data_IF_550661786551
#
_entry.id   IF_550661786551
#
_cell.length_a   1.000
_cell.length_b   1.000
_cell.length_c   1.000
_cell.angle_alpha   90.00
_cell.angle_beta   90.00
_cell.angle_gamma   90.00
#
_symmetry.space_group_name_H-M   'P 1'
#
loop_
_entity.id
_entity.type
_entity.pdbx_description
1 polymer ?
#
# COMPACT_ATOMS: atom_id res chain seq x y z
N UNK A 1 21.19 37.36 18.73
CA UNK A 1 22.03 38.06 19.87
C UNK A 1 21.61 37.72 21.09
N UNK A 2 20.26 37.25 21.65
CA UNK A 2 19.89 37.01 22.84
C UNK A 2 20.58 35.51 23.40
N UNK A 3 20.58 34.53 22.64
CA UNK A 3 20.82 33.42 22.78
C UNK A 3 23.05 33.56 23.09
N UNK A 4 23.44 33.97 22.51
CA UNK A 4 25.20 34.47 22.28
C UNK A 4 25.41 35.00 23.79
N UNK A 5 24.81 35.98 24.41
CA UNK A 5 24.61 36.64 25.33
C UNK A 5 24.23 35.70 26.58
N UNK A 6 22.87 34.44 26.66
CA UNK A 6 23.01 33.94 27.91
C UNK A 6 24.42 32.87 27.64
N UNK A 7 24.82 32.34 26.50
CA UNK A 7 25.79 31.34 26.68
C UNK A 7 26.68 32.16 27.64
N UNK A 8 26.90 33.54 27.10
CA UNK A 8 28.77 34.31 27.83
C UNK A 8 28.00 34.00 28.87
N UNK A 9 26.73 35.40 29.67
CA UNK A 9 26.70 34.65 30.92
C UNK A 9 26.58 33.42 31.86
N UNK A 10 26.25 32.45 31.10
CA UNK A 10 26.25 31.13 32.21
C UNK A 10 27.59 30.68 31.91
N UNK A 11 28.93 31.16 31.05
CA UNK A 11 30.26 30.29 30.97
C UNK A 11 30.96 31.34 32.25
N UNK A 12 30.24 32.11 32.34
CA UNK A 12 30.67 33.49 33.22
C UNK A 12 29.87 32.84 34.70
N UNK A 13 29.39 32.66 35.07
CA UNK A 13 28.58 32.11 36.37
C UNK A 13 29.33 30.43 36.48
N UNK A 14 29.54 30.02 35.48
CA UNK A 14 30.53 28.84 35.65
C UNK A 14 31.82 28.84 36.32
N UNK A 15 32.89 29.87 35.15
CA UNK A 15 33.80 30.11 36.10
C UNK A 15 34.26 30.97 37.76
N UNK A 16 33.40 31.71 37.77
CA UNK A 16 32.97 32.35 38.87
C UNK A 16 32.72 31.12 40.07
N UNK A 17 32.17 30.30 39.94
CA UNK A 17 31.72 29.10 40.29
C UNK A 17 33.07 27.34 40.48
N UNK A 18 34.36 28.21 40.07
CA UNK A 18 35.26 27.85 40.40
C UNK A 18 35.38 25.99 38.86
N UNK A 19 34.07 26.22 38.43
CA UNK A 19 33.79 25.05 37.43
C UNK A 19 34.84 25.07 36.17
N UNK A 20 35.80 24.49 35.96
CA UNK A 20 36.91 24.84 34.74
C UNK A 20 36.28 23.84 33.63
N UNK A 21 35.10 23.96 33.26
CA UNK A 21 34.13 23.50 32.07
C UNK A 21 33.36 24.50 31.90
N UNK A 22 33.36 24.87 30.13
CA UNK A 22 32.39 25.76 29.52
C UNK A 22 31.69 25.17 28.34
N UNK A 23 30.41 25.68 28.27
CA UNK A 23 29.49 25.20 26.68
C UNK A 23 30.22 26.18 25.86
N UNK A 24 30.31 25.30 24.53
CA UNK A 24 30.49 25.88 23.35
C UNK A 24 29.07 25.97 22.09
N UNK A 25 28.94 26.77 21.50
CA UNK A 25 28.43 26.66 20.16
C UNK A 25 28.44 26.04 19.28
N UNK A 26 28.45 24.91 18.62
CA UNK A 26 29.26 24.68 17.40
C UNK A 26 27.88 24.40 15.81
N UNK A 27 28.03 25.22 15.22
CA UNK A 27 27.08 25.68 13.69
C UNK A 27 25.90 25.36 15.51
N UNK A 28 24.88 24.63 14.91
CA UNK A 28 23.37 24.46 15.70
C UNK A 28 23.51 23.72 17.14
N UNK A 29 24.42 22.75 17.33
CA UNK A 29 24.91 22.24 18.28
C UNK A 29 25.24 22.98 19.61
N UNK A 30 25.30 22.37 20.77
CA UNK A 30 25.74 22.67 22.51
C UNK A 30 27.22 21.14 21.96
N UNK A 31 28.34 21.51 22.86
CA UNK A 31 29.52 21.12 22.91
C UNK A 31 29.59 21.59 24.40
N UNK A 32 30.61 20.60 25.44
CA UNK A 32 31.20 21.03 26.84
C UNK A 32 32.68 20.92 26.51
N UNK A 33 33.64 21.81 26.94
CA UNK A 33 35.04 21.81 26.62
C UNK A 33 35.43 22.40 28.16
N UNK A 34 36.67 21.35 28.55
CA UNK A 34 37.12 21.55 29.57
C UNK A 34 38.33 20.52 29.84
N UNK A 35 38.68 20.54 31.09
CA UNK A 35 40.19 20.13 31.52
C UNK A 35 39.20 18.18 31.86
N UNK A 36 39.48 17.42 31.36
CA UNK A 36 38.70 16.16 31.43
C UNK A 36 39.94 15.03 30.98
N UNK A 37 39.36 13.73 31.78
CA UNK A 37 40.86 13.02 31.73
C UNK A 37 40.91 12.17 30.65
N UNK A 38 42.03 11.89 30.54
CA UNK A 38 42.52 10.80 28.47
C UNK A 38 41.05 9.60 28.74
N UNK A 39 41.13 9.81 26.99
CA UNK A 39 40.27 8.39 26.85
C UNK A 39 40.72 7.13 26.47
N UNK A 40 42.21 7.28 26.39
CA UNK A 40 43.02 5.89 26.50
C UNK A 40 43.60 5.94 27.74
N UNK A 41 42.91 6.04 29.24
CA UNK A 41 43.15 5.59 30.36
C UNK A 41 44.25 6.04 30.84
N UNK A 42 45.17 6.85 30.38
CA UNK A 42 46.07 6.93 31.04
C UNK A 42 46.49 8.10 31.85
N UNK A 43 45.20 8.26 32.44
CA UNK A 43 44.95 9.23 34.12
C UNK A 43 45.37 10.70 33.73
N UNK A 44 45.65 11.10 32.65
CA UNK A 44 46.46 12.41 32.27
C UNK A 44 44.95 13.01 32.20
N UNK A 45 44.89 14.39 32.22
CA UNK A 45 44.02 15.49 32.16
C UNK A 45 44.83 16.56 30.84
N UNK A 46 43.33 16.40 29.72
CA UNK A 46 43.58 17.51 28.75
C UNK A 46 42.28 18.23 28.53
N UNK A 47 42.38 19.51 27.81
CA UNK A 47 41.23 19.80 27.45
C UNK A 47 40.93 19.00 26.23
N UNK A 48 39.83 18.32 26.59
CA UNK A 48 38.49 18.07 25.78
C UNK A 48 37.27 18.84 25.46
N UNK A 49 36.48 17.33 24.67
CA UNK A 49 35.37 18.21 24.18
C UNK A 49 34.48 16.51 24.41
N UNK A 50 33.76 16.99 25.35
CA UNK A 50 32.17 15.97 25.13
C UNK A 50 30.93 17.08 24.08
N UNK A 51 30.35 16.20 23.24
CA UNK A 51 28.94 16.31 22.14
C UNK A 51 27.59 16.03 23.28
N UNK A 52 26.96 17.31 23.01
CA UNK A 52 25.49 17.32 24.12
C UNK A 52 25.03 16.93 23.63
N UNK A 53 25.03 16.61 21.96
CA UNK A 53 23.59 16.44 21.58
C UNK A 53 22.53 17.11 21.63
N UNK A 54 22.54 18.72 21.99
CA UNK A 54 21.52 19.76 22.46
C UNK A 54 21.73 20.69 21.44
N UNK A 55 20.27 21.09 20.36
CA UNK A 55 20.04 22.39 19.84
C UNK A 55 20.54 23.94 20.87
N UNK A 56 21.15 24.51 20.01
CA UNK A 56 22.16 25.54 20.73
C UNK A 56 20.37 26.99 20.85
N UNK A 57 19.71 26.41 21.62
CA UNK A 57 18.06 27.33 21.80
C UNK A 57 18.61 27.43 23.74
N UNK A 58 17.22 28.00 23.93
CA UNK A 58 16.97 28.37 25.58
C UNK A 58 16.93 27.08 26.23
N UNK A 59 16.27 25.78 25.86
CA UNK A 59 15.84 25.04 26.80
C UNK A 59 17.05 23.83 26.35
N UNK A 60 18.05 24.00 25.60
CA UNK A 60 19.03 23.04 24.97
C UNK A 60 20.43 24.06 26.14
N UNK A 61 20.40 25.41 26.49
CA UNK A 61 21.39 25.97 27.22
C UNK A 61 20.77 25.33 28.39
N UNK A 62 20.09 25.66 28.94
CA UNK A 62 19.34 24.78 30.59
C UNK A 62 19.94 23.64 30.78
N UNK A 63 19.43 23.00 29.88
CA UNK A 63 20.20 21.18 29.54
C UNK A 63 21.79 21.45 29.84
N UNK A 64 22.40 21.66 29.06
CA UNK A 64 23.55 22.04 28.94
C UNK A 64 24.21 22.28 30.43
N UNK A 65 23.56 23.44 31.30
CA UNK A 65 24.04 23.88 32.02
C UNK A 65 24.16 22.82 33.28
N UNK A 66 22.88 21.94 33.66
CA UNK A 66 22.83 21.06 34.39
C UNK A 66 23.49 19.79 34.13
N UNK A 67 23.83 19.28 32.75
CA UNK A 67 25.40 18.49 32.34
C UNK A 67 26.39 18.86 32.80
N UNK A 68 26.89 20.04 32.59
CA UNK A 68 27.70 20.45 33.61
C UNK A 68 28.47 20.27 34.32
N UNK A 69 27.00 20.66 35.31
CA UNK A 69 27.27 20.44 36.74
C UNK A 69 27.44 19.36 37.33
N UNK A 70 26.82 18.37 36.40
CA UNK A 70 26.76 16.48 36.44
C UNK A 70 28.02 16.18 36.89
N UNK A 71 29.11 16.38 35.09
CA UNK A 71 30.28 16.41 34.77
C UNK A 71 31.22 16.85 35.87
N UNK A 72 30.85 17.84 36.33
CA UNK A 72 31.65 18.78 36.91
C UNK A 72 31.91 17.90 38.77
N UNK A 73 30.87 17.53 39.00
CA UNK A 73 30.55 16.68 40.27
C UNK A 73 30.87 15.14 40.12
N UNK A 74 31.59 14.76 38.93
CA UNK A 74 31.71 13.51 38.83
C UNK A 74 33.02 13.43 38.42
N UNK A 75 33.94 14.47 38.03
CA UNK A 75 35.13 15.03 38.19
C UNK A 75 36.01 15.32 39.32
N UNK A 76 34.93 16.04 40.73
CA UNK A 76 35.31 16.40 41.88
C UNK A 76 35.40 14.97 42.51
N UNK A 77 35.04 14.40 42.14
CA UNK A 77 34.57 12.66 42.97
C UNK A 77 35.46 11.29 42.12
N UNK A 78 36.30 11.79 41.30
CA UNK A 78 36.93 11.06 40.41
C UNK A 78 36.07 9.67 39.60
N UNK A 79 35.04 9.69 39.84
CA UNK A 79 33.92 8.87 39.25
C UNK A 79 33.91 9.24 37.92
N UNK A 80 34.62 10.06 37.12
CA UNK A 80 34.02 10.06 35.59
C UNK A 80 34.40 9.10 34.76
N UNK A 81 33.46 8.53 34.08
CA UNK A 81 33.63 7.48 33.35
C UNK A 81 33.22 8.21 31.10
N UNK A 82 34.18 7.96 30.79
CA UNK A 82 34.18 8.19 29.52
C UNK A 82 32.63 7.84 28.70
N UNK A 83 32.59 6.46 28.87
CA UNK A 83 31.28 5.43 28.33
C UNK A 83 29.76 6.02 28.73
N UNK A 84 30.09 6.77 29.72
CA UNK A 84 28.70 7.82 30.00
C UNK A 84 28.35 9.12 29.42
N UNK A 85 29.87 9.32 28.96
CA UNK A 85 29.87 11.15 28.20
C UNK A 85 30.03 10.58 26.62
N UNK A 86 30.92 9.46 26.24
CA UNK A 86 31.05 9.12 24.64
C UNK A 86 29.29 8.06 25.07
N UNK A 87 28.42 8.70 24.66
CA UNK A 87 27.56 8.24 23.66
C UNK A 87 27.98 8.18 22.85
N UNK A 88 28.80 6.58 22.26
CA UNK A 88 28.98 6.17 21.01
C UNK A 88 27.44 6.93 19.79
N UNK A 89 27.94 8.33 19.40
CA UNK A 89 27.28 8.60 18.89
C UNK A 89 27.32 7.54 17.74
N UNK A 90 26.21 7.18 17.57
CA UNK A 90 25.55 5.75 16.50
C UNK A 90 25.23 7.19 15.62
N UNK A 91 25.93 7.93 15.06
CA UNK A 91 26.33 8.00 13.39
C UNK A 91 26.74 6.86 13.33
N UNK A 92 25.75 5.82 12.85
CA UNK A 92 25.66 5.03 12.57
C UNK A 92 25.99 5.20 11.34
N UNK A 93 26.98 5.30 10.78
CA UNK A 93 27.58 5.34 9.32
C UNK A 93 26.73 5.59 8.46
N UNK A 94 26.32 6.35 7.52
CA UNK A 94 25.26 6.12 6.39
C UNK A 94 25.41 4.36 5.53
N UNK A 95 26.17 4.13 5.73
CA UNK A 95 26.55 2.49 5.46
C UNK A 95 26.06 1.16 6.46
N UNK A 96 26.35 1.92 7.87
CA UNK A 96 25.69 1.11 9.01
C UNK A 96 24.07 1.07 9.04
N UNK A 97 23.49 2.37 8.78
CA UNK A 97 22.23 2.84 8.81
C UNK A 97 21.31 2.13 7.67
N UNK A 98 21.93 1.72 6.18
CA UNK A 98 21.65 1.37 5.26
C UNK A 98 21.51 -0.33 5.30
N UNK A 99 22.47 -0.95 5.83
CA UNK A 99 23.04 -2.23 6.05
C UNK A 99 21.49 -2.63 6.79
N UNK A 100 21.36 -2.13 8.14
CA UNK A 100 20.66 -2.63 9.54
C UNK A 100 18.90 -2.67 8.83
N UNK A 101 18.69 -1.56 7.77
CA UNK A 101 17.73 -1.08 7.39
C UNK A 101 17.48 -2.40 6.28
N UNK A 102 18.50 -2.97 5.62
CA UNK A 102 18.50 -3.79 4.16
C UNK A 102 18.11 -4.88 4.62
N UNK A 103 19.02 -5.37 5.85
CA UNK A 103 18.47 -6.55 6.27
C UNK A 103 17.65 -7.25 7.03
N UNK A 104 16.66 -5.90 8.17
CA UNK A 104 15.30 -6.00 8.51
C UNK A 104 14.29 -6.34 7.14
N UNK A 105 14.74 -5.35 5.83
CA UNK A 105 13.80 -5.78 4.78
C UNK A 105 13.73 -7.17 4.62
N UNK A 106 15.00 -7.70 3.93
CA UNK A 106 15.31 -8.96 3.55
C UNK A 106 14.76 -9.63 4.89
N UNK A 107 14.27 -10.17 6.40
CA UNK A 107 14.17 -10.62 7.02
C UNK A 107 12.54 -10.77 7.21
N UNK A 108 12.49 -9.60 6.87
CA UNK A 108 10.69 -9.21 6.70
C UNK A 108 10.11 -9.66 5.43
N UNK A 109 10.79 -10.06 4.28
CA UNK A 109 10.35 -10.36 3.04
C UNK A 109 10.28 -11.96 2.92
N UNK A 110 11.49 -12.37 3.71
CA UNK A 110 11.44 -13.88 3.87
C UNK A 110 10.51 -14.34 5.02
N UNK A 111 10.32 -13.73 6.15
CA UNK A 111 8.94 -13.84 7.32
C UNK A 111 7.61 -14.31 5.59
N UNK A 112 7.80 -12.68 5.20
CA UNK A 112 6.29 -12.70 4.38
C UNK A 112 6.19 -13.96 3.62
N UNK A 113 7.12 -14.49 2.88
CA UNK A 113 6.84 -15.35 2.20
C UNK A 113 6.90 -16.91 2.51
N UNK A 114 7.32 -16.90 3.84
CA UNK A 114 7.30 -18.25 4.43
C UNK A 114 6.19 -18.64 5.58
N UNK A 115 5.13 -17.28 6.17
CA UNK A 115 4.22 -17.61 6.74
C UNK A 115 3.00 -18.47 5.57
N UNK A 116 2.58 -19.29 6.80
CA UNK A 116 1.76 -20.33 6.58
C UNK A 116 0.39 -19.82 5.57
N UNK A 117 -0.12 -19.35 5.92
CA UNK A 117 -0.83 -18.50 4.94
C UNK A 117 -0.62 -18.11 3.53
N UNK A 118 0.37 -17.37 3.46
CA UNK A 118 0.84 -16.89 2.23
C UNK A 118 1.00 -17.65 1.10
N UNK A 119 1.82 -19.01 1.95
CA UNK A 119 1.80 -20.05 1.51
C UNK A 119 1.14 -21.01 0.67
N UNK A 120 -0.49 -20.80 0.88
CA UNK A 120 -1.49 -21.27 0.25
C UNK A 120 -1.89 -20.82 -0.95
N UNK A 121 -1.62 -19.76 -1.22
CA UNK A 121 -1.07 -18.95 -2.91
C UNK A 121 -0.15 -18.36 -2.91
N UNK A 122 0.64 -18.45 -3.71
CA UNK A 122 2.16 -18.11 -4.39
C UNK A 122 2.25 -17.05 -5.04
N UNK A 123 1.48 -17.15 -5.88
CA UNK A 123 0.95 -16.07 -6.79
C UNK A 123 -0.17 -14.83 -6.35
N UNK A 124 -0.87 -15.39 -5.71
CA UNK A 124 -1.68 -14.09 -4.72
C UNK A 124 -0.31 -13.07 -3.70
N UNK A 125 0.74 -14.24 -2.87
CA UNK A 125 0.80 -13.36 -2.69
C UNK A 125 2.70 -12.57 -3.04
N UNK A 126 3.04 -12.88 -4.27
CA UNK A 126 3.63 -12.45 -4.77
C UNK A 126 2.66 -11.29 -5.40
N UNK A 127 1.71 -10.84 -5.40
CA UNK A 127 0.72 -9.61 -6.50
C UNK A 127 0.85 -8.72 -5.04
N UNK A 128 0.33 -9.11 -3.69
CA UNK A 128 0.46 -8.98 -2.52
C UNK A 128 1.33 -7.95 -1.97
N UNK A 129 2.98 -8.62 -1.94
CA UNK A 129 4.35 -8.32 -2.01
C UNK A 129 4.22 -7.32 -3.47
N UNK A 130 4.26 -7.10 -4.12
CA UNK A 130 4.85 -6.22 -5.22
C UNK A 130 3.79 -5.11 -5.12
N UNK A 131 2.41 -4.83 -5.09
CA UNK A 131 1.44 -4.37 -5.20
C UNK A 131 0.77 -3.41 -3.83
N UNK A 132 1.20 -4.22 -2.56
CA UNK A 132 0.66 -3.49 -0.95
C UNK A 132 2.19 -3.55 0.05
N UNK A 133 3.24 -3.59 -0.44
CA UNK A 133 3.77 -4.02 0.35
C UNK A 133 5.54 -3.15 -0.20
N UNK A 134 5.97 -3.65 -1.37
CA UNK A 134 7.00 -3.43 -1.63
C UNK A 134 7.32 -1.82 -2.14
N UNK A 135 6.64 -1.32 -2.74
CA UNK A 135 6.22 0.46 -3.19
C UNK A 135 6.45 0.99 -2.01
N UNK A 136 5.92 0.79 -0.90
CA UNK A 136 6.29 1.39 0.31
C UNK A 136 7.19 1.23 1.36
N UNK A 137 7.78 0.08 1.47
CA UNK A 137 9.47 -0.43 1.70
C UNK A 137 10.38 0.26 0.74
N UNK A 138 10.19 0.26 -0.46
CA UNK A 138 10.92 1.14 -1.16
C UNK A 138 10.96 2.69 -0.63
N UNK A 139 9.69 3.26 -0.11
CA UNK A 139 10.06 4.38 -0.25
C UNK A 139 10.99 4.74 1.05
N UNK A 140 10.16 4.07 2.34
CA UNK A 140 11.09 4.09 3.61
C UNK A 140 12.60 3.91 2.68
N UNK A 141 13.18 3.37 2.34
CA UNK A 141 14.91 3.04 2.06
C UNK A 141 15.18 4.08 1.80
N UNK A 142 14.58 4.74 0.56
CA UNK A 142 15.14 6.37 0.04
C UNK A 142 14.66 7.32 0.96
N UNK A 143 13.63 7.67 1.52
CA UNK A 143 13.75 8.38 2.77
C UNK A 143 15.10 8.00 4.00
N UNK A 144 14.83 6.92 4.50
CA UNK A 144 16.29 6.98 4.85
C UNK A 144 17.78 7.31 4.40
N UNK A 145 17.90 6.66 3.16
CA UNK A 145 19.29 7.46 2.76
C UNK A 145 19.23 8.90 2.63
N UNK A 146 18.39 9.19 2.07
CA UNK A 146 17.83 10.97 1.63
C UNK A 146 17.90 11.70 3.22
N UNK A 147 17.74 11.25 4.19
CA UNK A 147 17.59 12.06 5.58
C UNK A 147 19.32 11.57 6.62
N UNK A 148 19.76 10.51 5.80
CA UNK A 148 20.70 9.73 6.91
C UNK A 148 19.82 9.67 8.49
N UNK A 149 18.91 9.51 8.47
CA UNK A 149 18.09 8.91 9.73
C UNK A 149 17.80 7.70 10.62
N UNK A 150 18.46 7.81 11.42
CA UNK A 150 18.20 6.01 11.83
C UNK A 150 16.95 5.12 11.59
N UNK A 151 17.15 4.31 11.85
CA UNK A 151 15.64 2.90 11.13
C UNK A 151 14.73 3.46 12.68
N UNK A 152 14.05 3.92 12.90
CA UNK A 152 12.94 4.28 14.30
C UNK A 152 11.23 4.72 14.14
N UNK A 153 10.92 5.03 15.15
CA UNK A 153 9.42 5.08 14.86
C UNK A 153 8.71 6.34 13.83
N UNK A 154 10.04 7.11 14.22
CA UNK A 154 10.08 8.77 13.50
C UNK A 154 10.14 8.72 12.04
N UNK A 155 11.24 7.57 10.90
CA UNK A 155 11.28 7.52 9.75
C UNK A 155 10.07 6.71 9.31
N UNK A 156 9.37 5.84 10.12
CA UNK A 156 7.61 5.09 9.61
C UNK A 156 6.58 6.19 9.91
N UNK A 157 6.95 7.32 9.95
CA UNK A 157 6.13 8.43 10.25
C UNK A 157 6.32 9.43 9.15
N UNK A 158 7.30 9.84 8.69
CA UNK A 158 8.03 10.38 7.64
C UNK A 158 7.71 9.96 6.46
N UNK A 159 7.40 7.97 6.55
CA UNK A 159 7.19 7.70 5.42
C UNK A 159 5.81 7.82 5.01
N UNK A 160 5.03 7.79 6.22
CA UNK A 160 3.87 7.65 6.04
C UNK A 160 3.12 9.19 5.75
N UNK A 161 4.13 9.83 6.14
CA UNK A 161 3.62 11.91 5.86
C UNK A 161 3.81 12.07 4.77
N UNK A 162 5.11 11.28 3.75
CA UNK A 162 5.10 11.48 2.05
C UNK A 162 4.03 11.02 1.07
N UNK A 163 2.81 10.53 1.99
CA UNK A 163 1.87 10.61 1.08
C UNK A 163 0.16 11.26 1.91
N UNK A 164 -0.51 11.48 0.68
CA UNK A 164 -1.30 12.81 1.18
C UNK A 164 -2.38 12.09 2.37
N UNK A 165 -3.15 12.72 3.18
CA UNK A 165 -4.17 12.70 3.86
C UNK A 165 -5.22 11.58 3.51
N UNK A 166 -5.50 11.42 3.82
CA UNK A 166 -6.90 10.18 3.58
C UNK A 166 -6.97 9.58 2.06
N UNK A 167 -5.63 9.49 1.73
CA UNK A 167 -5.45 8.95 0.72
C UNK A 167 -5.29 7.45 0.82
N UNK A 168 -5.83 6.54 -0.61
CA UNK A 168 -5.27 4.88 -0.10
C UNK A 168 -4.12 4.53 -0.34
N UNK A 169 -3.30 5.43 -0.95
CA UNK A 169 -1.72 5.15 -0.51
C UNK A 169 -0.97 5.61 1.07
N UNK A 170 -1.42 6.15 1.49
CA UNK A 170 -1.75 6.53 2.91
C UNK A 170 -1.73 5.40 4.01
N UNK A 171 -3.00 4.56 3.58
CA UNK A 171 -3.66 3.83 4.22
C UNK A 171 -2.94 2.71 3.88
N UNK A 172 -2.43 2.09 2.99
CA UNK A 172 -1.86 1.12 2.47
C UNK A 172 -0.58 0.82 3.34
N UNK A 173 0.55 2.69 2.94
CA UNK A 173 1.35 2.70 3.50
C UNK A 173 1.96 2.35 4.96
N UNK A 174 0.70 2.81 5.69
CA UNK A 174 0.73 2.19 7.06
C UNK A 174 0.43 0.89 7.38
N UNK A 175 -0.65 0.18 6.92
CA UNK A 175 -0.52 -1.39 6.56
C UNK A 175 0.77 -2.12 6.38
N UNK A 176 1.35 -1.40 5.53
CA UNK A 176 2.81 -2.55 4.98
C UNK A 176 3.76 -2.03 6.30
N UNK A 177 4.02 -0.66 6.81
CA UNK A 177 4.87 -0.64 7.63
C UNK A 177 4.13 -0.72 9.14
N UNK A 178 3.39 -0.73 9.47
CA UNK A 178 2.79 -1.49 10.56
C UNK A 178 2.84 -3.09 11.01
N UNK A 179 3.42 -3.76 9.55
CA UNK A 179 3.62 -5.12 8.98
C UNK A 179 4.86 -5.27 9.81
N UNK A 180 5.63 -4.23 9.41
CA UNK A 180 7.48 -4.51 9.16
C UNK A 180 7.67 -3.87 10.62
N UNK A 181 7.07 -3.19 11.45
CA UNK A 181 7.45 -3.10 12.97
C UNK A 181 7.09 -3.71 13.51
N UNK A 182 5.53 -4.56 13.58
CA UNK A 182 5.37 -5.67 14.46
C UNK A 182 6.46 -6.98 13.96
N UNK A 183 6.98 -7.29 12.75
CA UNK A 183 8.33 -8.26 12.32
C UNK A 183 9.58 -7.96 13.62
N UNK A 184 10.11 -6.46 13.41
CA UNK A 184 10.65 -5.89 14.09
C UNK A 184 10.72 -5.89 15.53
N UNK A 185 9.38 -6.01 16.07
CA UNK A 185 8.97 -5.52 17.35
C UNK A 185 9.43 -4.26 17.92
N UNK A 186 8.92 -3.35 16.87
CA UNK A 186 8.95 -2.22 16.85
C UNK A 186 7.86 -1.29 17.38
N UNK A 187 7.86 -0.23 18.81
CA UNK A 187 7.11 0.37 19.01
C UNK A 187 6.28 1.13 17.34
N UNK A 188 4.97 1.60 17.23
CA UNK A 188 4.78 2.23 17.10
C UNK A 188 4.07 3.41 17.26
N UNK A 189 4.01 4.72 16.92
CA UNK A 189 3.32 5.66 17.56
C UNK A 189 2.04 5.18 18.13
N UNK A 190 1.47 6.13 18.87
CA UNK A 190 0.21 5.61 19.86
C UNK A 190 -0.82 5.95 18.55
N UNK A 191 -1.06 7.29 17.78
CA UNK A 191 -2.04 7.77 16.31
C UNK A 191 -1.63 7.25 15.30
N UNK A 192 -1.10 6.16 15.45
CA UNK A 192 -0.35 5.49 13.80
C UNK A 192 -1.65 5.22 13.14
N UNK A 193 -2.81 4.53 13.64
CA UNK A 193 -4.62 4.66 13.20
C UNK A 193 -4.85 5.50 12.89
N UNK A 194 -4.73 6.91 13.20
CA UNK A 194 -5.51 7.97 13.16
C UNK A 194 -5.14 8.92 12.37
N UNK A 195 -3.62 8.76 11.80
CA UNK A 195 -3.39 9.47 10.98
C UNK A 195 -2.84 8.71 9.52
N UNK A 196 -3.48 7.43 9.56
CA UNK A 196 -3.73 6.41 8.39
C UNK A 196 -4.95 6.92 7.74
N UNK A 197 -5.85 6.94 8.67
CA UNK A 197 -7.37 7.07 8.66
C UNK A 197 -7.89 8.09 7.45
N UNK A 198 -9.31 8.64 6.96
CA UNK A 198 -9.81 8.86 6.78
C UNK A 198 -9.94 8.81 4.59
N UNK A 199 -9.33 7.48 4.15
CA UNK A 199 -9.78 6.61 2.77
C UNK A 199 -10.88 6.27 3.37
N UNK A 200 -12.09 6.80 2.60
CA UNK A 200 -13.53 5.74 2.77
C UNK A 200 -14.07 5.84 1.44
N UNK A 201 -14.92 4.93 1.17
CA UNK A 201 -15.93 4.72 0.02
C UNK A 201 -16.61 6.22 -0.31
N UNK A 202 -16.96 6.93 0.54
CA UNK A 202 -17.37 8.11 0.60
C UNK A 202 -16.74 8.79 -0.56
N UNK A 203 -15.45 8.73 -0.98
CA UNK A 203 -14.74 9.56 -1.94
C UNK A 203 -14.71 8.94 -3.42
N UNK A 204 -15.61 7.70 -3.38
CA UNK A 204 -15.68 7.28 -5.03
C UNK A 204 -16.65 8.09 -5.98
N UNK A 205 -16.09 8.99 -6.69
CA UNK A 205 -16.31 9.68 -7.47
C UNK A 205 -16.99 9.00 -8.65
N UNK A 206 -17.83 9.28 -8.85
CA UNK A 206 -19.35 8.40 -9.63
C UNK A 206 -18.27 8.40 -11.24
N UNK A 207 -17.83 6.82 -11.42
CA UNK A 207 -17.19 6.91 -12.65
C UNK A 207 -18.64 6.81 -13.67
N UNK A 208 -18.38 7.71 -14.65
CA UNK A 208 -19.57 7.48 -15.91
C UNK A 208 -19.09 5.99 -16.75
N UNK A 209 -20.26 5.28 -16.77
CA UNK A 209 -20.17 4.09 -17.12
C UNK A 209 -19.92 3.74 -18.92
N UNK A 210 -19.94 3.45 -19.60
CA UNK A 210 -20.01 3.51 -21.31
C UNK A 210 -21.48 2.57 -20.55
N UNK A 211 -22.43 3.38 -22.01
CA UNK A 211 -23.80 2.65 -22.03
C UNK A 211 -23.43 1.62 -23.76
N UNK A 212 -24.58 0.39 -22.97
CA UNK A 212 -24.29 -0.57 -23.73
C UNK A 212 -24.32 -0.56 -25.23
N UNK A 213 -24.75 0.50 -25.79
CA UNK A 213 -24.44 0.77 -27.71
C UNK A 213 -22.83 0.89 -27.57
N UNK A 214 -22.52 1.84 -26.30
CA UNK A 214 -20.76 1.95 -26.39
C UNK A 214 -20.43 1.01 -26.84
N UNK A 215 -20.59 -0.55 -25.83
CA UNK A 215 -20.03 -0.89 -25.57
C UNK A 215 -20.03 -2.04 -26.58
N UNK A 216 -21.44 -2.33 -27.56
CA UNK A 216 -21.65 -2.84 -28.60
C UNK A 216 -20.43 -2.18 -29.62
N UNK A 217 -20.32 -1.27 -29.59
CA UNK A 217 -19.45 -0.12 -31.32
C UNK A 217 -17.99 -0.67 -30.78
N UNK A 218 -17.52 -0.33 -29.96
CA UNK A 218 -15.94 -0.70 -29.57
C UNK A 218 -15.53 -2.09 -29.78
N UNK A 219 -16.55 -3.00 -29.71
CA UNK A 219 -15.87 -4.29 -30.12
C UNK A 219 -15.12 -4.26 -31.77
N UNK A 220 -15.84 -3.51 -32.65
CA UNK A 220 -15.40 -3.08 -33.88
C UNK A 220 -14.32 -2.55 -33.79
N UNK A 221 -13.31 -2.19 -33.01
CA UNK A 221 -11.83 -1.88 -33.04
C UNK A 221 -11.34 -2.64 -32.57
N UNK A 222 -11.52 -3.82 -32.75
CA UNK A 222 -10.96 -5.13 -31.94
C UNK A 222 -10.53 -6.09 -33.29
N UNK A 223 -9.74 -5.77 -34.16
CA UNK A 223 -9.26 -6.67 -35.58
C UNK A 223 -8.75 -8.36 -35.29
N UNK A 224 -8.78 -8.64 -34.07
CA UNK A 224 -7.69 -10.04 -33.63
C UNK A 224 -8.86 -11.25 -32.75
N UNK A 225 -9.86 -11.86 -33.46
CA UNK A 225 -10.81 -12.97 -32.94
C UNK A 225 -10.40 -13.05 -31.77
N UNK A 226 -9.57 -14.00 -31.09
CA UNK A 226 -8.98 -13.98 -29.84
C UNK A 226 -9.72 -12.95 -28.51
N UNK A 227 -8.93 -11.94 -29.23
CA UNK A 227 -9.29 -10.51 -28.04
C UNK A 227 -10.75 -9.99 -28.12
N UNK A 228 -11.15 -10.23 -29.68
CA UNK A 228 -13.09 -10.06 -29.40
C UNK A 228 -13.78 -11.24 -28.88
N UNK A 229 -13.51 -12.49 -28.47
CA UNK A 229 -14.04 -13.37 -27.62
C UNK A 229 -13.50 -13.22 -26.54
N UNK A 230 -12.19 -12.39 -25.48
CA UNK A 230 -12.19 -11.76 -24.23
C UNK A 230 -13.05 -10.63 -24.14
N UNK A 231 -12.86 -9.50 -25.11
CA UNK A 231 -13.81 -8.91 -24.91
C UNK A 231 -15.04 -8.82 -24.69
N UNK A 232 -15.90 -9.95 -25.45
CA UNK A 232 -17.33 -9.93 -25.63
C UNK A 232 -17.78 -11.11 -24.29
N UNK A 233 -16.26 -11.84 -23.64
CA UNK A 233 -16.74 -12.60 -22.70
C UNK A 233 -16.78 -11.36 -21.51
N UNK A 234 -16.58 -10.55 -21.48
CA UNK A 234 -16.03 -9.78 -20.37
C UNK A 234 -17.53 -8.70 -20.18
N UNK A 235 -18.00 -8.63 -21.31
CA UNK A 235 -19.18 -7.68 -21.67
C UNK A 235 -20.38 -8.20 -21.35
N UNK A 236 -20.28 -9.41 -21.43
CA UNK A 236 -21.97 -10.34 -21.35
C UNK A 236 -21.96 -11.30 -20.17
N UNK A 237 -20.83 -11.69 -19.47
CA UNK A 237 -20.46 -12.36 -17.91
C UNK A 237 -19.98 -11.05 -17.12
N UNK A 238 -19.49 -9.84 -16.91
CA UNK A 238 -19.05 -9.00 -16.13
C UNK A 238 -17.34 -9.80 -15.96
N UNK A 239 -17.11 -10.49 -16.30
CA UNK A 239 -15.89 -11.16 -15.50
C UNK A 239 -14.35 -10.67 -15.37
N UNK A 240 -13.79 -10.67 -14.25
CA UNK A 240 -12.42 -9.67 -14.30
C UNK A 240 -11.63 -9.71 -15.33
N UNK A 241 -10.95 -9.37 -15.63
CA UNK A 241 -9.67 -8.86 -17.01
C UNK A 241 -9.25 -10.74 -16.87
N UNK A 242 -8.66 -10.83 -15.49
CA UNK A 242 -8.49 -12.03 -15.78
C UNK A 242 -8.73 -13.18 -15.65
N UNK A 243 -9.51 -13.45 -15.35
CA UNK A 243 -10.91 -14.53 -14.93
C UNK A 243 -11.47 -14.72 -16.76
N UNK A 244 -11.27 -14.19 -17.82
CA UNK A 244 -11.64 -14.68 -19.23
C UNK A 244 -10.55 -15.87 -19.67
N UNK A 245 -9.30 -15.82 -18.94
CA UNK A 245 -8.21 -16.65 -19.46
C UNK A 245 -8.33 -17.96 -17.99
N UNK A 246 -8.97 -17.85 -17.31
CA UNK A 246 -9.47 -19.00 -16.70
C UNK A 246 -11.10 -19.59 -16.50
N UNK A 247 -11.70 -19.30 -17.36
CA UNK A 247 -13.19 -19.94 -18.05
C UNK A 247 -13.29 -21.17 -18.57
N UNK A 248 -14.19 -22.05 -18.12
CA UNK A 248 -14.00 -23.30 -19.29
C UNK A 248 -15.02 -23.12 -19.81
N UNK A 249 -14.96 -23.10 -21.10
CA UNK A 249 -15.47 -22.22 -22.38
C UNK A 249 -16.23 -23.62 -23.38
N UNK A 250 -16.17 -25.27 -23.05
CA UNK A 250 -16.22 -26.07 -23.63
C UNK A 250 -17.72 -26.17 -24.48
N UNK A 251 -18.60 -25.90 -23.05
CA UNK A 251 -19.62 -26.01 -23.27
C UNK A 251 -20.70 -24.65 -24.23
N UNK A 252 -20.10 -24.19 -23.91
CA UNK A 252 -20.39 -22.48 -25.22
C UNK A 252 -19.33 -22.83 -26.71
N UNK A 253 -18.31 -23.31 -26.25
CA UNK A 253 -17.89 -23.12 -27.86
C UNK A 253 -18.80 -24.49 -28.95
N UNK A 254 -19.72 -26.01 -28.35
CA UNK A 254 -20.86 -26.63 -28.64
C UNK A 254 -21.65 -26.34 -28.94
N UNK A 255 -21.93 -25.33 -28.42
CA UNK A 255 -23.99 -24.58 -28.12
C UNK A 255 -24.43 -25.15 -27.17
N UNK A 256 -23.82 -25.94 -26.19
CA UNK A 256 -24.38 -27.22 -24.86
C UNK A 256 -25.05 -26.09 -24.06
N UNK A 257 -23.98 -24.68 -23.32
CA UNK A 257 -24.96 -24.32 -22.83
C UNK A 257 -24.00 -22.54 -22.63
N UNK A 258 -24.85 -21.62 -22.24
CA UNK A 258 -24.58 -20.61 -22.03
C UNK A 258 -23.53 -20.03 -20.75
N UNK A 259 -23.98 -21.02 -19.87
CA UNK A 259 -23.72 -20.66 -18.66
C UNK A 259 -21.52 -21.16 -18.15
N UNK A 260 -20.97 -20.18 -18.27
CA UNK A 260 -19.77 -19.98 -17.76
C UNK A 260 -18.95 -20.12 -16.84
N UNK A 261 -18.62 -21.74 -16.20
CA UNK A 261 -17.77 -21.89 -15.21
C UNK A 261 -16.32 -21.47 -15.08
N UNK A 262 -16.30 -20.35 -13.90
CA UNK A 262 -14.92 -19.58 -13.81
C UNK A 262 -13.81 -20.90 -12.81
N UNK A 263 -12.97 -21.03 -13.40
CA UNK A 263 -12.07 -22.24 -12.76
C UNK A 263 -11.74 -21.92 -11.01
N UNK A 264 -11.21 -22.52 -9.92
CA UNK A 264 -10.96 -22.22 -8.77
C UNK A 264 -9.59 -21.59 -8.53
N UNK A 265 -8.75 -21.50 -9.80
CA UNK A 265 -7.43 -20.70 -9.51
C UNK A 265 -7.89 -19.13 -9.60
N UNK A 266 -8.63 -19.13 -10.11
CA UNK A 266 -8.56 -17.26 -9.47
C UNK A 266 -9.07 -16.78 -8.24
N UNK A 267 -9.10 -15.68 -8.27
CA UNK A 267 -8.89 -15.03 -6.47
C UNK A 267 -10.15 -14.91 -5.93
N UNK A 268 -11.20 -15.46 -6.49
CA UNK A 268 -12.65 -15.91 -5.87
C UNK A 268 -13.19 -17.15 -5.86
N UNK A 269 -12.37 -17.74 -6.49
CA UNK A 269 -12.52 -19.23 -6.30
C UNK A 269 -13.46 -19.41 -7.13
N UNK A 270 -13.95 -20.69 -7.76
CA UNK A 270 -14.80 -21.61 -8.45
C UNK A 270 -16.59 -20.72 -8.00
N UNK A 271 -16.87 -20.64 -9.48
CA UNK A 271 -18.44 -19.98 -9.90
C UNK A 271 -18.92 -19.61 -11.15
N UNK A 272 -20.36 -20.02 -11.34
CA UNK A 272 -20.97 -19.44 -12.33
C UNK A 272 -21.50 -18.51 -12.60
N UNK A 273 -21.60 -18.07 -13.87
CA UNK A 273 -21.94 -16.82 -14.64
C UNK A 273 -22.69 -16.62 -15.73
N UNK A 274 -23.89 -16.71 -15.78
CA UNK A 274 -24.86 -16.17 -17.03
C UNK A 274 -24.59 -14.81 -17.83
N UNK A 275 -25.30 -15.16 -19.23
CA UNK A 275 -24.85 -14.01 -19.58
C UNK A 275 -26.08 -12.73 -19.19
N UNK A 276 -25.25 -11.39 -19.36
CA UNK A 276 -26.44 -10.29 -19.57
C UNK A 276 -25.71 -9.33 -20.48
N UNK A 277 -26.39 -9.15 -21.38
CA UNK A 277 -27.55 -9.31 -22.04
C UNK A 277 -27.55 -11.02 -22.48
N UNK A 278 -28.29 -12.02 -22.54
CA UNK A 278 -28.08 -13.21 -23.33
C UNK A 278 -27.93 -13.02 -24.97
N UNK A 279 -28.99 -12.40 -25.35
CA UNK A 279 -28.80 -12.15 -27.18
C UNK A 279 -27.07 -11.43 -26.97
N UNK A 280 -26.15 -10.95 -26.53
CA UNK A 280 -25.07 -10.91 -26.64
C UNK A 280 -24.16 -11.62 -26.82
N UNK A 281 -24.22 -13.39 -26.75
CA UNK A 281 -23.75 -14.27 -26.71
C UNK A 281 -23.93 -14.41 -28.25
N UNK A 282 -24.78 -14.13 -29.41
CA UNK A 282 -25.02 -14.00 -30.69
C UNK A 282 -24.46 -13.09 -30.98
N UNK A 283 -24.25 -11.61 -30.68
CA UNK A 283 -24.52 -10.73 -31.19
C UNK A 283 -22.63 -10.55 -31.55
N UNK A 284 -21.48 -11.04 -30.06
CA UNK A 284 -20.12 -11.06 -30.15
C UNK A 284 -20.11 -12.16 -30.47
N UNK A 285 -20.55 -13.28 -31.07
CA UNK A 285 -20.33 -14.27 -31.83
C UNK A 285 -19.27 -15.34 -31.13
N UNK A 286 -19.75 -15.35 -29.64
CA UNK A 286 -19.35 -16.12 -28.32
C UNK A 286 -18.70 -17.36 -29.02
N UNK A 287 -19.96 -18.20 -29.56
CA UNK A 287 -19.85 -19.90 -29.40
C UNK A 287 -19.20 -20.04 -30.77
N UNK A 288 -19.03 -18.95 -31.85
CA UNK A 288 -18.39 -19.34 -33.00
C UNK A 288 -16.68 -19.36 -32.53
N UNK A 289 -16.68 -17.93 -32.23
CA UNK A 289 -15.27 -17.58 -31.25
C UNK A 289 -14.59 -18.87 -30.40
N UNK A 290 -15.47 -19.08 -29.88
CA UNK A 290 -14.90 -19.81 -28.91
C UNK A 290 -14.77 -21.29 -29.38
N UNK A 291 -14.86 -21.70 -30.74
CA UNK A 291 -14.96 -23.17 -30.85
C UNK A 291 -13.99 -23.15 -32.25
N UNK A 292 -12.78 -22.25 -31.85
CA UNK A 292 -11.40 -21.73 -32.36
C UNK A 292 -10.72 -22.89 -31.75
N UNK A 293 -9.50 -23.28 -32.73
CA UNK A 293 -8.42 -24.43 -31.63
C UNK A 293 -6.92 -23.39 -30.56
N UNK A 294 -7.38 -22.00 -30.94
CA UNK A 294 -6.92 -21.14 -30.14
C UNK A 294 -7.78 -20.11 -30.15
N UNK A 295 -9.08 -20.31 -29.24
CA UNK A 295 -10.17 -19.27 -28.78
C UNK A 295 -9.68 -18.07 -28.46
N UNK A 296 -8.59 -18.21 -27.79
CA UNK A 296 -8.24 -16.83 -26.61
C UNK A 296 -6.93 -16.54 -27.09
N UNK A 297 -6.05 -15.33 -27.19
CA UNK A 297 -5.02 -14.43 -27.48
C UNK A 297 -4.04 -15.58 -26.66
N UNK A 298 -2.74 -15.80 -26.96
CA UNK A 298 -1.90 -16.14 -25.80
C UNK A 298 -1.34 -15.43 -25.19
N UNK A 299 -1.57 -15.61 -23.96
CA UNK A 299 -1.38 -15.05 -22.66
C UNK A 299 -0.65 -16.51 -21.78
N UNK A 300 0.33 -15.46 -21.47
CA UNK A 300 1.12 -16.87 -19.78
C UNK A 300 0.16 -16.96 -18.95
N UNK A 301 -0.21 -17.95 -18.30
CA UNK A 301 -1.32 -18.25 -17.53
C UNK A 301 -0.72 -19.08 -16.01
N UNK A 302 0.25 -19.45 -16.45
CA UNK A 302 1.07 -20.51 -15.75
C UNK A 302 0.99 -19.78 -14.15
N UNK A 303 0.35 -19.53 -13.37
CA UNK A 303 0.53 -19.01 -11.93
C UNK A 303 1.62 -19.76 -11.27
N UNK A 304 2.56 -20.57 -11.53
CA UNK A 304 3.73 -20.51 -10.87
C UNK A 304 4.83 -19.55 -11.61
N UNK A 305 4.55 -18.98 -12.79
CA UNK A 305 5.88 -18.20 -13.54
C UNK A 305 5.11 -16.58 -13.96
N UNK A 306 3.79 -16.79 -13.13
CA UNK A 306 3.06 -15.50 -13.37
C UNK A 306 2.01 -15.04 -12.50
N UNK A 307 1.21 -14.07 -12.26
CA UNK A 307 0.35 -13.68 -11.21
C UNK A 307 -1.01 -12.93 -12.20
N UNK A 308 -2.33 -13.28 -11.39
CA UNK A 308 -3.54 -13.17 -12.00
C UNK A 308 -3.47 -11.53 -12.20
N UNK A 309 -2.44 -10.51 -11.78
CA UNK A 309 -2.76 -9.46 -11.87
C UNK A 309 -1.96 -8.79 -13.41
N UNK A 310 -0.69 -9.93 -13.52
CA UNK A 310 0.06 -9.66 -14.32
C UNK A 310 -0.61 -10.15 -15.99
N UNK A 311 -1.50 -11.53 -15.64
CA UNK A 311 -2.55 -11.70 -16.98
C UNK A 311 -3.70 -10.34 -16.86
N UNK A 312 -4.29 -10.21 -15.98
CA UNK A 312 -4.81 -9.05 -16.27
C UNK A 312 -4.32 -7.75 -16.43
N UNK A 313 -3.08 -7.35 -16.75
CA UNK A 313 -2.66 -6.47 -16.87
C UNK A 313 -2.42 -6.09 -18.75
N UNK A 314 -2.11 -7.39 -18.92
CA UNK A 314 -2.30 -8.02 -20.15
C UNK A 314 -3.34 -7.48 -21.38
N UNK A 315 -4.54 -7.90 -20.43
CA UNK A 315 -6.06 -7.54 -21.11
C UNK A 315 -6.28 -5.72 -20.88
N UNK A 316 -5.46 -5.22 -20.32
CA UNK A 316 -5.81 -3.57 -20.04
C UNK A 316 -4.70 -2.89 -21.11
N UNK A 317 -3.37 -3.91 -21.04
CA UNK A 317 -2.66 -3.12 -22.35
C UNK A 317 -3.43 -3.60 -23.57
N UNK A 318 -3.85 -4.47 -24.07
CA UNK A 318 -4.38 -4.68 -25.27
C UNK A 318 -5.45 -3.72 -25.23
N UNK A 319 -6.63 -4.10 -24.42
CA UNK A 319 -7.64 -2.26 -24.67
C UNK A 319 -6.94 -1.10 -24.88
N UNK A 320 -5.67 -0.39 -24.50
CA UNK A 320 -5.65 0.89 -24.79
C UNK A 320 -4.54 0.59 -26.01
N UNK A 321 -3.70 -0.36 -26.40
CA UNK A 321 -3.69 -0.44 -28.03
C UNK A 321 -4.55 -0.53 -29.07
N UNK A 322 -5.69 -0.80 -29.25
CA UNK A 322 -6.76 -0.92 -29.80
C UNK A 322 -7.74 0.51 -29.11
N UNK A 323 -7.08 1.17 -28.85
CA UNK A 323 -7.77 2.63 -28.32
C UNK A 323 -8.95 2.78 -28.29
N UNK A 324 -9.32 1.88 -27.22
CA UNK A 324 -10.97 1.20 -26.65
C UNK A 324 -11.01 2.55 -25.71
N UNK A 325 -12.10 3.11 -25.76
CA UNK A 325 -12.38 4.50 -25.01
C UNK A 325 -13.03 3.89 -23.78
N UNK A 326 -13.08 2.94 -22.82
CA UNK A 326 -13.15 2.15 -22.17
C UNK A 326 -12.51 0.99 -21.26
N UNK A 327 -12.30 0.87 -20.33
CA UNK A 327 -11.03 -0.32 -19.60
C UNK A 327 -11.84 -1.34 -19.29
N UNK A 328 -11.86 -2.45 -19.23
CA UNK A 328 -11.74 -3.97 -18.49
C UNK A 328 -13.09 -4.48 -17.43
N UNK A 329 -12.62 -2.96 -16.61
CA UNK A 329 -13.13 -2.89 -15.36
C UNK A 329 -14.65 -2.13 -15.60
N UNK A 330 -14.79 -1.04 -16.65
CA UNK A 330 -15.91 -0.43 -16.99
C UNK A 330 -17.34 -1.61 -17.76
N UNK A 331 -16.62 -2.77 -18.57
CA UNK A 331 -17.33 -3.38 -18.71
C UNK A 331 -18.20 -4.46 -17.63
N UNK A 332 -17.65 -4.38 -16.53
CA UNK A 332 -18.08 -5.30 -15.30
C UNK A 332 -18.33 -4.68 -14.78
N UNK A 333 -18.39 -3.32 -14.26
CA UNK A 333 -19.25 -2.25 -13.67
C UNK A 333 -20.27 -2.00 -14.03
N UNK A 334 -20.58 -1.96 -15.75
CA UNK A 334 -21.48 -1.98 -16.42
C UNK A 334 -22.48 -3.25 -16.58
N UNK A 335 -21.84 -4.75 -16.27
CA UNK A 335 -22.35 -5.61 -16.37
C UNK A 335 -23.33 -5.47 -14.65
N UNK A 336 -22.81 -5.17 -13.93
CA UNK A 336 -23.21 -5.47 -12.34
C UNK A 336 -24.52 -3.80 -12.23
N UNK A 337 -24.33 -3.26 -12.92
CA UNK A 337 -25.56 -2.13 -12.71
C UNK A 337 -26.01 -3.00 -13.79
N UNK A 338 -26.25 -3.12 -15.21
CA UNK A 338 -27.32 -3.81 -15.94
C UNK A 338 -28.22 -5.07 -15.33
N UNK A 339 -27.47 -5.95 -14.42
CA UNK A 339 -28.10 -6.96 -13.44
C UNK A 339 -29.08 -6.64 -12.57
N UNK A 340 -28.60 -5.04 -11.76
CA UNK A 340 -29.69 -4.57 -11.30
C UNK A 340 -30.63 -4.12 -11.37
N UNK A 341 -30.68 -3.25 -12.68
CA UNK A 341 -31.42 -2.63 -13.48
C UNK A 341 -32.64 -3.92 -14.48
N UNK A 342 -32.25 -5.31 -14.55
CA UNK A 342 -33.24 -6.24 -15.12
C UNK A 342 -33.83 -6.79 -13.78
N UNK A 343 -33.51 -6.23 -12.33
CA UNK A 343 -34.10 -6.58 -11.33
C UNK A 343 -33.40 -8.70 -10.64
N UNK A 344 -32.07 -8.66 -10.77
CA UNK A 344 -31.72 -9.37 -10.67
C UNK A 344 -31.61 -9.42 -9.10
N UNK A 345 -31.44 -10.42 -8.25
CA UNK A 345 -31.60 -9.87 -6.58
C UNK A 345 -29.89 -10.13 -6.40
N UNK A 346 -29.79 -9.15 -5.28
CA UNK A 346 -28.16 -9.05 -5.44
C UNK A 346 -27.30 -10.23 -4.81
N UNK A 347 -27.79 -11.06 -4.44
CA UNK A 347 -27.17 -12.25 -3.60
C UNK A 347 -26.51 -13.08 -4.91
N UNK A 348 -27.45 -12.86 -6.31
CA UNK A 348 -27.65 -13.41 -7.28
C UNK A 348 -25.94 -13.14 -8.18
N UNK A 349 -26.06 -11.90 -8.33
CA UNK A 349 -25.32 -10.97 -8.67
C UNK A 349 -23.91 -11.08 -8.12
N UNK A 350 -23.87 -10.81 -7.10
CA UNK A 350 -22.33 -10.98 -6.20
C UNK A 350 -21.80 -12.31 -6.21
N UNK A 351 -22.54 -13.28 -5.79
CA UNK A 351 -22.63 -14.66 -6.06
C UNK A 351 -21.61 -15.23 -7.75
N UNK A 352 -22.32 -14.24 -8.98
CA UNK A 352 -21.95 -14.81 -10.18
C UNK A 352 -20.87 -13.47 -10.15
N UNK A 353 -20.51 -12.88 -9.24
CA UNK A 353 -19.40 -11.93 -9.53
C UNK A 353 -18.07 -12.19 -8.64
N UNK A 354 -18.51 -13.54 -7.93
CA UNK A 354 -17.51 -14.04 -6.94
C UNK A 354 -16.89 -12.52 -5.91
N UNK A 355 -18.00 -12.28 -5.27
CA UNK A 355 -17.72 -10.85 -4.31
C UNK A 355 -19.11 -11.27 -3.60
N UNK A 356 -18.67 -10.83 -1.67
CA UNK A 356 -19.71 -10.67 -1.00
C UNK A 356 -21.02 -9.69 -1.38
N UNK A 357 -22.31 -9.72 -0.97
CA UNK A 357 -23.15 -9.35 -1.36
C UNK A 357 -22.63 -7.83 -0.58
N UNK A 358 -21.84 -8.04 0.40
CA UNK A 358 -21.81 -6.28 1.12
C UNK A 358 -21.01 -5.62 0.13
N UNK A 359 -19.78 -6.25 -0.64
CA UNK A 359 -19.11 -5.84 -1.24
C UNK A 359 -19.85 -5.22 -2.67
N UNK A 360 -20.77 -5.88 -2.58
CA UNK A 360 -21.79 -5.67 -3.90
C UNK A 360 -22.49 -4.15 -3.84
N UNK A 361 -23.35 -4.60 -2.90
CA UNK A 361 -24.04 -3.35 -2.43
C UNK A 361 -23.32 -2.45 -1.97
N UNK A 362 -22.92 -2.30 -1.36
CA UNK A 362 -21.08 -0.79 -1.20
C UNK A 362 -21.00 -0.11 -2.53
N UNK A 363 -20.61 -1.35 -3.57
CA UNK A 363 -20.09 -0.79 -4.61
C UNK A 363 -21.12 -0.31 -5.52
N UNK A 364 -22.41 -0.69 -5.51
CA UNK A 364 -23.42 -0.78 -6.84
C UNK A 364 -24.71 0.03 -6.49
N UNK A 365 -25.23 -0.01 -5.45
CA UNK A 365 -26.18 0.72 -5.11
C UNK A 365 -26.60 2.18 -4.98
N UNK A 366 -25.29 2.41 -5.07
CA UNK A 366 -25.52 4.16 -5.70
C UNK A 366 -26.08 4.67 -7.04
N UNK A 367 -25.76 3.30 -7.57
CA UNK A 367 -26.87 3.24 -9.11
C UNK A 367 -28.28 3.05 -9.55
N UNK A 368 -28.50 2.34 -8.02
CA UNK A 368 -30.23 2.50 -7.79
C UNK A 368 -30.84 3.65 -7.69
N UNK A 369 -31.70 3.91 -9.39
CA UNK A 369 -32.48 4.83 -9.33
C UNK A 369 -33.75 4.84 -8.66
N UNK A 370 -34.93 5.62 -8.55
CA UNK A 370 -35.97 5.84 -8.07
C UNK A 370 -36.75 4.85 -9.28
N UNK A 371 -36.87 4.98 -10.26
CA UNK A 371 -37.22 4.13 -11.02
C UNK A 371 -36.99 2.97 -11.52
N UNK A 372 -35.85 2.14 -11.09
CA UNK A 372 -35.51 0.84 -10.96
C UNK A 372 -36.37 0.39 -9.83
N UNK A 373 -36.26 1.03 -8.27
CA UNK A 373 -37.05 0.83 -7.27
C UNK A 373 -38.47 0.64 -7.36
N UNK A 374 -39.55 1.53 -8.38
CA UNK A 374 -40.37 1.07 -9.08
C UNK A 374 -40.93 -0.36 -9.97
N UNK A 375 -39.56 -0.40 -11.21
CA UNK A 375 -40.00 -1.17 -11.52
C UNK A 375 -39.83 -2.39 -11.04
N UNK A 376 -38.64 -3.00 -9.82
CA UNK A 376 -38.56 -3.75 -9.22
C UNK A 376 -40.13 -4.06 -7.85
N UNK A 377 -40.71 -3.16 -7.78
CA UNK A 377 -41.82 -3.23 -6.89
C UNK A 377 -43.37 -3.71 -7.71
N UNK A 378 -43.22 -2.86 -9.03
CA UNK A 378 -44.02 -3.30 -9.84
C UNK A 378 -43.91 -5.24 -10.12
N UNK A 379 -42.73 -5.50 -10.58
CA UNK A 379 -42.12 -6.68 -11.11
C UNK A 379 -42.89 -7.97 -10.24
N UNK A 380 -42.58 -7.14 -8.79
CA UNK A 380 -42.94 -8.09 -7.39
C UNK A 380 -44.58 -8.47 -7.43
N UNK A 381 -45.16 -7.35 -7.52
CA UNK A 381 -46.65 -7.40 -7.60
C UNK A 381 -47.36 -8.52 -8.50
N UNK A 382 -46.82 -8.10 -9.92
CA UNK A 382 -47.37 -8.91 -11.13
C UNK A 382 -46.65 -9.98 -10.99
N UNK A 383 -46.03 -11.02 -10.61
CA UNK A 383 -45.61 -12.13 -10.02
C UNK A 383 -46.44 -12.51 -9.51
N UNK A 384 -47.30 -11.99 -8.28
CA UNK A 384 -47.95 -12.26 -6.94
C UNK A 384 -49.04 -12.72 -7.42
N UNK A 385 -49.61 -11.79 -8.48
CA UNK A 385 -51.27 -12.02 -9.23
C UNK A 385 -50.90 -13.18 -10.14
N UNK A 386 -50.33 -13.69 -10.54
CA UNK A 386 -50.17 -15.05 -11.94
C UNK A 386 -50.55 -16.03 -10.63
N UNK A 387 -51.68 -16.77 -11.30
CA UNK A 387 -51.81 -17.84 -10.33
C UNK A 387 -50.65 -18.56 -10.09
#
# INVERSE_FOLDING_TARGET
>A
MELSNELININRALADSGINLRIEQRGQWLNLRGALPCRNGTGLIKTQRISLQLLAEQKGLKEAERIVQLVHYQLQRKQFDWSQWTTKSTRTQPEQIATGLREALVSFEEAFFTDPYRRRSPAGSRSTWTSAYLPYLRRLKALAVNKQSCFDSELLRDTLASYADGSRSRQQCATALGALARHLEMALPEDWRAEADGYGLHQARFRQLPSDKQIIEAVERIPNPGWRLAYGLMATYGLRNHEVFFCDLAALAKGEDQVLRVLPNTKTGEHQVWPFHPDWVEHFELEQLANNAQALPPVNVDLRHTTLQQVGRRVSEQFRRYQLPLTPYNLRHAWAVRTIHIGLPDTVAARMMGHSVAIHTRTYHHWITRRDQQQAVDAALARKLSP
#
